data_IF_426771949831
#
_entry.id   IF_426771949831
#
_cell.length_a   1.000
_cell.length_b   1.000
_cell.length_c   1.000
_cell.angle_alpha   90.00
_cell.angle_beta   90.00
_cell.angle_gamma   90.00
#
_symmetry.space_group_name_H-M   'P 1'
#
loop_
_entity.id
_entity.type
_entity.pdbx_description
1 polymer ?
#
# COMPACT_ATOMS: atom_id res chain seq x y z
N UNK A 1 -16.92 0.83 4.36
CA UNK A 1 -15.94 0.52 5.25
C UNK A 1 -14.67 1.70 4.47
N UNK A 2 -14.52 1.88 3.65
CA UNK A 2 -13.20 2.83 2.90
C UNK A 2 -13.19 4.57 3.69
N UNK A 3 -14.63 5.13 3.67
CA UNK A 3 -15.11 6.17 3.87
C UNK A 3 -14.63 6.26 5.52
N UNK A 4 -15.28 5.08 6.64
CA UNK A 4 -14.98 5.01 7.72
C UNK A 4 -13.29 5.05 8.25
N UNK A 5 -12.61 4.66 7.43
CA UNK A 5 -11.15 4.27 7.79
C UNK A 5 -10.63 5.45 7.55
N UNK A 6 -11.29 6.60 6.41
CA UNK A 6 -10.43 7.54 5.87
C UNK A 6 -10.78 8.95 6.94
N UNK A 7 -12.30 8.40 7.14
CA UNK A 7 -12.71 9.54 8.53
C UNK A 7 -11.77 9.56 10.00
N UNK A 8 -11.41 8.22 10.28
CA UNK A 8 -10.84 7.43 11.30
C UNK A 8 -9.27 8.28 11.94
N UNK A 9 -8.62 8.29 9.90
CA UNK A 9 -7.26 8.65 10.17
C UNK A 9 -7.41 9.87 9.68
N UNK A 10 -8.26 11.29 9.36
CA UNK A 10 -8.14 11.87 9.54
C UNK A 10 -8.32 13.09 11.34
N UNK A 11 -9.41 12.08 12.17
CA UNK A 11 -9.69 12.19 12.98
C UNK A 11 -8.33 12.26 14.42
N UNK A 12 -8.09 10.88 13.46
CA UNK A 12 -6.21 10.72 14.57
C UNK A 12 -4.94 11.84 14.19
N UNK A 13 -5.42 12.17 12.48
CA UNK A 13 -4.24 13.16 12.23
C UNK A 13 -4.41 15.16 12.71
N UNK A 14 -6.04 14.89 13.34
CA UNK A 14 -6.17 16.47 13.43
C UNK A 14 -6.29 16.37 15.09
N UNK A 15 -5.92 15.14 16.14
CA UNK A 15 -5.71 15.40 17.50
C UNK A 15 -4.43 15.46 17.60
N UNK A 16 -3.25 15.13 16.34
CA UNK A 16 -2.32 15.14 16.53
C UNK A 16 -1.09 16.64 16.37
N UNK A 17 -2.18 17.83 16.06
CA UNK A 17 -1.94 19.03 15.79
C UNK A 17 -2.48 19.38 16.41
N UNK A 18 -4.03 19.06 17.49
CA UNK A 18 -4.32 19.93 18.16
C UNK A 18 -3.27 19.91 20.05
N UNK A 19 -2.53 18.74 20.38
CA UNK A 19 -1.52 18.84 20.93
C UNK A 19 -0.40 19.88 21.03
N UNK A 20 -0.59 21.03 20.40
CA UNK A 20 0.53 22.41 20.25
C UNK A 20 -0.57 23.56 20.59
N UNK A 21 -1.37 23.61 21.38
CA UNK A 21 -1.71 24.51 21.35
C UNK A 21 -2.54 24.63 23.40
N UNK A 22 -1.95 24.85 24.32
CA UNK A 22 -2.12 24.75 25.70
C UNK A 22 -3.61 25.27 25.61
N UNK A 23 -4.23 24.54 26.95
CA UNK A 23 -5.86 24.88 28.05
C UNK A 23 -6.80 24.36 26.44
N UNK A 24 -7.90 23.72 27.03
CA UNK A 24 -9.00 23.83 27.34
C UNK A 24 -9.87 22.66 27.53
N UNK A 25 -9.88 22.49 28.64
CA UNK A 25 -10.79 21.55 29.87
C UNK A 25 -12.38 20.87 28.76
N UNK A 26 -12.48 19.72 28.57
CA UNK A 26 -13.81 19.59 27.50
C UNK A 26 -14.57 18.40 28.65
N UNK A 27 -15.17 18.48 29.10
CA UNK A 27 -16.23 17.18 30.10
C UNK A 27 -16.83 16.30 28.43
N UNK A 28 -16.10 14.95 28.81
CA UNK A 28 -16.86 13.66 28.37
C UNK A 28 -18.83 13.63 29.09
N UNK A 29 -19.26 13.57 27.88
CA UNK A 29 -20.57 13.16 28.26
C UNK A 29 -20.48 12.10 27.47
N UNK A 30 -21.02 10.59 28.48
CA UNK A 30 -21.27 9.01 27.18
C UNK A 30 -22.12 9.03 26.32
N UNK A 31 -21.93 8.09 25.48
CA UNK A 31 -23.04 8.09 24.45
C UNK A 31 -24.10 6.77 25.28
N UNK A 32 -25.40 7.57 25.62
CA UNK A 32 -26.77 6.48 26.05
C UNK A 32 -27.17 5.30 24.51
N UNK A 33 -27.34 3.97 25.23
CA UNK A 33 -27.87 3.47 24.56
C UNK A 33 -28.69 3.53 23.33
N UNK A 34 -28.46 2.42 22.74
CA UNK A 34 -29.17 1.97 21.52
C UNK A 34 -29.42 0.71 22.05
N UNK A 35 -31.04 0.47 22.31
CA UNK A 35 -31.72 -0.94 22.71
C UNK A 35 -33.16 -0.80 22.36
N UNK A 36 -33.83 -1.50 21.49
CA UNK A 36 -34.87 -1.83 21.69
C UNK A 36 -36.21 -0.66 21.03
N UNK A 37 -36.55 -0.90 19.56
CA UNK A 37 -37.59 -0.44 18.89
C UNK A 37 -38.25 -1.70 17.93
N UNK A 38 -39.56 -1.82 19.15
CA UNK A 38 -40.36 -3.17 18.65
C UNK A 38 -41.33 -2.82 19.41
N UNK A 39 -42.18 -1.96 19.63
CA UNK A 39 -43.60 -2.01 20.21
C UNK A 39 -44.61 -0.76 19.49
N UNK A 40 -45.22 -1.06 18.62
CA UNK A 40 -46.66 -0.64 18.65
C UNK A 40 -47.75 -0.98 18.79
N UNK A 41 -48.00 -0.77 19.91
CA UNK A 41 -49.42 -1.09 20.76
C UNK A 41 -50.79 -0.51 20.45
N UNK A 42 -51.72 -0.93 19.29
CA UNK A 42 -52.61 -0.16 18.73
C UNK A 42 -53.94 -0.51 19.88
N UNK A 43 -54.31 0.54 20.60
CA UNK A 43 -55.41 0.69 21.11
C UNK A 43 -56.31 1.16 20.59
N UNK A 44 -57.84 -0.08 20.36
CA UNK A 44 -59.07 0.30 20.10
C UNK A 44 -59.65 -1.09 20.30
N UNK A 45 -60.22 -1.39 21.18
CA UNK A 45 -60.93 -3.22 21.29
C UNK A 45 -62.12 -2.41 20.43
N UNK A 46 -62.44 -3.11 19.05
CA UNK A 46 -63.36 -3.58 18.08
C UNK A 46 -63.07 -4.71 17.47
N UNK A 47 -63.99 -6.54 17.88
CA UNK A 47 -63.82 -7.34 17.13
C UNK A 47 -64.67 -7.01 15.97
N UNK A 48 -63.99 -7.55 15.48
CA UNK A 48 -64.30 -7.64 14.14
C UNK A 48 -63.81 -9.17 13.60
N UNK A 49 -64.22 -10.13 14.02
CA UNK A 49 -64.23 -11.55 13.21
C UNK A 49 -64.12 -11.07 11.55
N UNK A 50 -62.82 -11.20 10.86
CA UNK A 50 -62.59 -11.50 9.62
C UNK A 50 -62.20 -13.10 9.45
N UNK A 51 -63.12 -13.20 9.09
CA UNK A 51 -63.00 -15.17 8.61
C UNK A 51 -62.20 -14.62 7.36
N UNK A 52 -61.68 -16.01 6.83
CA UNK A 52 -61.03 -16.10 5.78
C UNK A 52 -60.02 -15.69 4.90
N UNK A 53 -58.09 -15.93 5.19
CA UNK A 53 -57.37 -16.85 4.71
C UNK A 53 -57.57 -16.17 3.45
N UNK A 54 -57.24 -14.88 2.96
CA UNK A 54 -56.91 -14.69 0.76
C UNK A 54 -55.55 -15.27 0.75
N UNK A 55 -55.46 -15.67 -0.58
CA UNK A 55 -54.35 -16.20 -1.36
C UNK A 55 -53.27 -15.38 -1.39
N UNK A 56 -53.54 -14.00 -1.35
CA UNK A 56 -52.73 -12.93 -1.90
C UNK A 56 -51.67 -12.90 -0.94
N UNK A 57 -52.05 -13.25 1.14
CA UNK A 57 -51.29 -12.81 2.38
C UNK A 57 -50.60 -14.14 1.92
N UNK A 58 -50.54 -15.61 1.91
CA UNK A 58 -50.20 -16.83 1.68
C UNK A 58 -48.90 -16.88 1.05
N UNK A 59 -49.52 -16.17 -0.42
CA UNK A 59 -47.93 -15.76 -1.42
C UNK A 59 -46.92 -14.62 -0.74
N UNK A 60 -47.69 -13.35 -0.31
CA UNK A 60 -46.85 -12.69 0.40
C UNK A 60 -45.88 -12.86 1.38
N UNK A 61 -46.19 -14.05 2.33
CA UNK A 61 -45.71 -14.25 3.79
C UNK A 61 -44.53 -15.34 3.08
N UNK A 62 -45.06 -16.41 1.92
CA UNK A 62 -44.16 -17.66 1.24
C UNK A 62 -43.17 -16.70 0.37
N UNK A 63 -43.63 -15.54 -0.24
CA UNK A 63 -41.95 -14.79 -1.03
C UNK A 63 -41.49 -13.91 0.01
N UNK A 64 -42.06 -13.30 1.22
CA UNK A 64 -40.82 -13.35 2.24
C UNK A 64 -39.79 -14.17 3.21
N UNK A 65 -40.59 -14.96 3.04
CA UNK A 65 -39.77 -16.44 3.88
C UNK A 65 -38.85 -16.95 2.82
N UNK A 66 -38.86 -16.95 1.57
CA UNK A 66 -37.85 -16.92 0.60
C UNK A 66 -37.18 -16.24 0.38
N UNK A 67 -37.49 -14.63 0.63
CA UNK A 67 -36.45 -13.60 0.49
C UNK A 67 -35.62 -13.88 1.52
N UNK A 68 -35.93 -14.30 3.20
CA UNK A 68 -34.86 -14.10 4.19
C UNK A 68 -34.41 -15.49 4.15
N UNK A 69 -34.79 -16.24 3.92
CA UNK A 69 -34.07 -17.90 3.47
C UNK A 69 -32.55 -17.61 2.66
N UNK A 70 -33.01 -16.78 1.08
CA UNK A 70 -32.37 -16.26 0.33
C UNK A 70 -30.52 -15.28 0.62
N UNK A 71 -31.58 -14.07 1.63
CA UNK A 71 -30.59 -13.46 2.62
C UNK A 71 -29.80 -14.52 3.13
N UNK A 72 -30.29 -15.00 3.80
CA UNK A 72 -29.55 -15.93 5.61
C UNK A 72 -28.15 -17.25 4.31
N UNK A 73 -28.41 -17.60 3.10
CA UNK A 73 -27.80 -18.27 2.25
C UNK A 73 -26.49 -17.66 1.73
N UNK A 74 -27.26 -15.93 1.21
CA UNK A 74 -26.07 -15.14 1.35
C UNK A 74 -25.20 -15.06 2.01
N UNK A 75 -25.77 -14.68 2.86
CA UNK A 75 -25.09 -14.28 4.39
C UNK A 75 -24.04 -15.51 4.79
N UNK A 76 -24.16 -16.55 5.10
CA UNK A 76 -23.68 -17.94 5.09
C UNK A 76 -22.61 -18.06 4.34
N UNK A 77 -22.55 -17.68 3.05
CA UNK A 77 -21.84 -17.83 1.84
C UNK A 77 -20.71 -16.27 2.02
N UNK A 78 -21.07 -15.87 2.05
CA UNK A 78 -20.18 -14.29 2.74
C UNK A 78 -19.24 -14.50 3.54
N UNK A 79 -19.82 -15.45 4.98
CA UNK A 79 -18.94 -15.71 6.20
C UNK A 79 -18.18 -16.87 5.57
N UNK A 80 -18.61 -17.52 4.86
CA UNK A 80 -17.78 -19.05 4.01
C UNK A 80 -16.35 -18.33 3.79
N UNK A 81 -16.99 -17.54 3.08
CA UNK A 81 -15.82 -17.00 1.88
C UNK A 81 -14.37 -15.57 2.59
N UNK A 82 -15.17 -15.30 3.73
CA UNK A 82 -14.18 -14.31 4.68
C UNK A 82 -13.56 -14.71 5.34
N UNK A 83 -14.03 -16.50 5.91
CA UNK A 83 -12.94 -17.38 6.90
C UNK A 83 -12.10 -18.23 5.78
N UNK A 84 -12.24 -18.13 4.88
CA UNK A 84 -11.69 -18.93 3.62
C UNK A 84 -10.23 -17.44 3.33
N UNK A 85 -10.70 -16.48 3.31
CA UNK A 85 -9.78 -15.42 3.04
C UNK A 85 -8.83 -15.17 4.29
N UNK A 86 -9.19 -15.47 5.21
CA UNK A 86 -8.59 -15.01 6.72
C UNK A 86 -7.42 -16.05 6.72
N UNK A 87 -8.08 -17.60 6.69
CA UNK A 87 -7.17 -18.60 6.29
C UNK A 87 -6.00 -18.84 5.30
N UNK A 88 -6.43 -17.98 3.76
CA UNK A 88 -5.63 -17.61 3.34
C UNK A 88 -4.35 -16.46 3.56
N UNK A 89 -4.83 -15.15 3.77
CA UNK A 89 -4.45 -14.32 4.54
C UNK A 89 -3.52 -14.83 5.94
N UNK A 90 -3.81 -15.81 6.31
CA UNK A 90 -2.97 -16.42 7.30
C UNK A 90 -1.62 -17.32 6.78
N UNK A 91 -1.74 -17.69 5.61
CA UNK A 91 -1.06 -18.58 4.73
C UNK A 91 -0.07 -18.07 4.16
N UNK A 92 -0.07 -16.17 3.51
CA UNK A 92 0.59 -15.27 2.80
C UNK A 92 1.52 -14.42 3.42
N UNK A 93 1.07 -14.11 5.00
CA UNK A 93 1.60 -13.31 5.45
C UNK A 93 3.00 -13.56 6.01
N UNK A 94 3.85 -12.79 5.33
CA UNK A 94 5.40 -13.20 5.51
C UNK A 94 6.16 -14.47 4.33
N UNK A 95 5.03 -15.52 3.73
CA UNK A 95 5.23 -16.05 2.73
C UNK A 95 5.06 -15.54 1.19
N UNK A 96 6.13 -14.73 0.61
CA UNK A 96 6.08 -14.24 -0.46
C UNK A 96 5.63 -15.22 -1.75
N UNK A 97 5.77 -16.46 -1.05
CA UNK A 97 5.75 -17.43 -2.58
C UNK A 97 4.13 -18.03 -2.71
N UNK A 98 3.23 -17.25 -1.98
CA UNK A 98 1.91 -17.81 -1.88
C UNK A 98 1.26 -16.39 -1.91
N UNK A 99 0.86 -16.78 -3.17
CA UNK A 99 0.33 -15.32 -3.71
C UNK A 99 -1.24 -14.75 -3.63
N UNK A 100 -1.99 -13.87 -2.91
CA UNK A 100 -3.18 -13.50 -3.05
C UNK A 100 -3.21 -13.31 -4.59
N UNK A 101 -4.43 -13.89 -5.56
CA UNK A 101 -4.30 -13.91 -6.67
C UNK A 101 -5.52 -12.39 -7.01
N UNK A 102 -6.24 -12.34 -5.88
CA UNK A 102 -6.74 -10.97 -5.59
C UNK A 102 -5.93 -9.54 -5.45
N UNK A 103 -4.85 -9.60 -5.10
CA UNK A 103 -4.01 -8.32 -4.72
C UNK A 103 -3.29 -8.31 -6.06
N UNK A 104 -4.08 -6.79 -6.76
CA UNK A 104 -3.79 -5.94 -7.51
C UNK A 104 -2.48 -5.80 -7.83
N UNK A 105 -1.51 -5.77 -6.42
CA UNK A 105 0.24 -4.66 -6.13
C UNK A 105 0.74 -6.07 -5.34
N UNK A 106 -0.12 -7.55 -5.85
CA UNK A 106 1.46 -8.73 -5.37
C UNK A 106 2.06 -8.63 -5.97
N UNK A 107 3.41 -8.90 -5.94
CA UNK A 107 4.87 -9.11 -6.06
C UNK A 107 5.22 -9.26 -7.66
N UNK A 108 4.10 -10.48 -8.72
CA UNK A 108 4.60 -10.36 -9.70
C UNK A 108 3.74 -9.37 -10.45
N UNK A 109 2.77 -8.97 -10.57
CA UNK A 109 2.32 -7.28 -10.74
C UNK A 109 3.18 -6.82 -10.60
N UNK A 110 3.80 -6.18 -9.69
CA UNK A 110 4.64 -5.12 -9.10
C UNK A 110 5.82 -5.84 -10.10
N UNK A 111 6.54 -6.53 -10.38
CA UNK A 111 7.53 -7.07 -11.51
C UNK A 111 6.84 -6.69 -12.87
N UNK A 112 5.71 -6.78 -13.12
CA UNK A 112 5.58 -6.29 -14.35
C UNK A 112 5.40 -4.95 -14.68
N UNK A 113 4.77 -4.51 -13.66
CA UNK A 113 4.39 -2.74 -14.05
C UNK A 113 6.20 -2.20 -13.91
N UNK A 114 6.55 -3.22 -13.31
CA UNK A 114 8.24 -2.69 -12.67
C UNK A 114 9.02 -2.81 -14.27
N UNK A 115 8.59 -3.40 -15.05
CA UNK A 115 9.33 -3.79 -16.81
C UNK A 115 8.45 -2.83 -17.54
N UNK A 116 7.49 -2.70 -17.38
CA UNK A 116 6.58 -1.31 -17.74
C UNK A 116 6.89 -0.50 -18.04
N UNK A 117 7.33 0.58 -16.68
CA UNK A 117 7.95 1.49 -16.07
C UNK A 117 9.49 1.87 -16.97
N UNK A 118 10.11 0.49 -17.12
CA UNK A 118 11.31 0.65 -18.16
C UNK A 118 10.81 0.91 -19.23
N UNK A 119 10.21 0.28 -20.13
CA UNK A 119 9.81 0.06 -21.57
C UNK A 119 9.31 1.51 -22.05
N UNK A 120 8.42 2.08 -21.07
CA UNK A 120 7.10 3.13 -21.42
C UNK A 120 7.86 4.25 -20.63
N UNK A 121 7.96 4.69 -19.70
CA UNK A 121 8.45 6.05 -19.12
C UNK A 121 9.72 6.30 -18.79
N UNK A 122 10.64 5.69 -18.58
CA UNK A 122 12.32 5.67 -19.09
C UNK A 122 12.48 5.80 -20.51
N UNK A 123 11.65 5.42 -21.53
CA UNK A 123 12.19 5.46 -22.70
C UNK A 123 11.55 7.09 -22.92
N UNK A 124 10.23 7.46 -22.61
CA UNK A 124 9.86 8.95 -23.00
C UNK A 124 10.80 9.76 -22.05
N UNK A 125 11.02 9.57 -21.13
CA UNK A 125 11.72 10.98 -20.07
C UNK A 125 13.67 10.57 -21.07
N UNK A 126 14.05 9.33 -21.19
CA UNK A 126 15.27 9.39 -22.04
C UNK A 126 15.04 10.25 -23.21
N UNK A 127 14.26 10.22 -24.27
CA UNK A 127 14.12 10.65 -25.18
C UNK A 127 13.37 12.51 -24.95
N UNK A 128 13.17 12.44 -24.13
CA UNK A 128 13.06 14.21 -24.17
C UNK A 128 14.08 14.66 -23.65
N UNK A 129 14.60 14.31 -22.03
CA UNK A 129 16.35 15.02 -22.11
C UNK A 129 17.12 15.20 -23.13
N UNK A 130 17.16 14.02 -24.08
CA UNK A 130 18.09 13.95 -25.12
C UNK A 130 17.65 15.03 -26.30
N UNK A 131 16.36 15.09 -26.18
CA UNK A 131 15.51 16.19 -27.34
C UNK A 131 16.28 17.74 -26.72
N UNK A 132 16.21 18.08 -25.52
CA UNK A 132 16.07 19.38 -24.45
C UNK A 132 17.31 19.57 -24.18
N UNK A 133 18.56 18.41 -24.10
CA UNK A 133 20.00 18.82 -23.59
C UNK A 133 20.34 17.89 -25.08
N UNK A 134 20.83 18.23 -25.83
CA UNK A 134 21.66 17.63 -27.08
C UNK A 134 23.19 17.24 -26.79
N UNK A 135 24.13 17.83 -25.80
CA UNK A 135 24.85 17.89 -25.65
C UNK A 135 25.16 16.97 -24.47
N UNK A 136 23.93 16.13 -23.64
CA UNK A 136 24.64 15.27 -22.46
C UNK A 136 24.52 14.38 -23.19
N UNK A 137 25.74 13.44 -22.88
CA UNK A 137 25.25 12.13 -23.51
C UNK A 137 24.53 10.88 -22.95
N UNK A 138 23.92 9.87 -23.71
CA UNK A 138 23.27 9.10 -23.51
C UNK A 138 23.40 8.48 -22.43
N UNK A 139 25.34 8.19 -21.94
CA UNK A 139 24.99 7.07 -20.65
C UNK A 139 25.17 7.99 -19.10
N UNK A 140 24.93 9.79 -19.53
CA UNK A 140 24.75 10.68 -18.50
C UNK A 140 23.22 10.54 -17.94
N UNK A 141 22.40 10.79 -19.67
CA UNK A 141 20.66 10.84 -19.70
C UNK A 141 20.34 9.19 -18.64
N UNK A 142 21.42 8.35 -19.30
CA UNK A 142 20.69 6.58 -18.24
C UNK A 142 21.04 6.99 -16.81
N UNK A 143 22.33 7.52 -16.58
CA UNK A 143 23.11 7.44 -14.97
C UNK A 143 22.25 8.32 -14.23
N UNK A 144 21.11 9.48 -15.00
CA UNK A 144 20.37 10.73 -14.33
C UNK A 144 18.96 9.78 -13.74
N UNK A 145 18.30 9.15 -14.84
CA UNK A 145 16.83 8.60 -14.88
C UNK A 145 17.46 7.69 -13.65
N UNK A 146 18.44 6.71 -13.68
CA UNK A 146 18.56 5.53 -12.98
C UNK A 146 18.79 6.38 -11.17
N UNK A 147 19.48 7.53 -11.39
CA UNK A 147 19.87 8.13 -9.94
C UNK A 147 18.27 8.51 -9.46
N UNK A 148 17.70 8.77 -10.29
CA UNK A 148 15.94 9.24 -9.94
C UNK A 148 15.12 8.24 -9.20
N UNK A 149 15.29 6.98 -9.65
CA UNK A 149 14.88 5.67 -9.24
C UNK A 149 15.25 5.51 -8.01
N UNK A 150 16.60 5.28 -7.84
CA UNK A 150 17.06 5.34 -6.30
C UNK A 150 16.94 6.12 -5.71
N UNK A 151 16.98 7.33 -6.12
CA UNK A 151 16.37 8.34 -5.04
C UNK A 151 15.10 8.13 -4.34
N UNK A 152 14.35 8.02 -5.38
CA UNK A 152 12.78 7.71 -4.91
C UNK A 152 12.43 6.17 -3.94
N UNK A 153 13.34 5.14 -4.52
CA UNK A 153 13.45 4.06 -3.66
C UNK A 153 13.77 4.45 -2.09
N UNK A 154 15.30 4.76 -1.72
CA UNK A 154 15.70 5.26 -1.20
C UNK A 154 14.36 5.74 0.25
N UNK A 155 13.62 6.85 -0.62
CA UNK A 155 12.70 8.23 -0.16
C UNK A 155 11.03 6.91 0.72
N UNK A 156 11.63 6.27 -0.10
CA UNK A 156 10.35 5.29 0.49
C UNK A 156 10.10 4.77 1.57
N UNK A 157 11.96 4.11 1.49
CA UNK A 157 12.55 3.40 2.21
C UNK A 157 12.38 3.68 3.88
N UNK A 158 12.72 5.14 3.52
CA UNK A 158 13.06 5.44 4.61
C UNK A 158 11.43 6.02 5.49
N UNK A 159 10.79 6.43 4.72
CA UNK A 159 9.50 7.06 5.07
C UNK A 159 8.71 5.74 5.44
N UNK A 160 8.39 4.82 4.98
CA UNK A 160 7.88 2.74 5.13
C UNK A 160 8.56 2.83 6.76
N UNK A 161 9.45 2.73 7.03
CA UNK A 161 10.50 2.84 8.37
C UNK A 161 10.33 4.27 9.36
N UNK A 162 9.62 5.22 9.27
CA UNK A 162 9.18 6.10 10.19
C UNK A 162 7.91 6.16 10.12
N UNK A 163 6.96 5.83 8.63
CA UNK A 163 5.48 5.37 9.03
C UNK A 163 5.57 4.09 10.76
N UNK A 164 6.18 3.30 10.22
CA UNK A 164 6.15 1.69 11.14
C UNK A 164 6.60 2.39 12.63
N UNK A 165 7.44 2.65 12.90
CA UNK A 165 7.70 3.47 14.30
C UNK A 165 6.61 4.47 14.73
N UNK A 166 6.27 5.22 13.97
CA UNK A 166 5.11 6.09 14.67
C UNK A 166 3.95 5.72 15.18
N UNK A 167 3.85 4.28 14.25
CA UNK A 167 2.17 3.85 14.29
C UNK A 167 2.51 2.89 15.63
N UNK A 168 3.81 2.11 16.04
CA UNK A 168 4.08 1.66 16.95
C UNK A 168 4.24 2.49 18.27
N UNK A 169 4.29 3.62 18.37
CA UNK A 169 5.15 4.58 19.35
C UNK A 169 3.09 5.29 19.92
N UNK A 170 2.53 5.54 18.84
CA UNK A 170 0.67 5.80 19.25
C UNK A 170 0.54 4.54 19.70
N UNK A 171 0.94 3.27 19.39
CA UNK A 171 0.19 2.28 19.82
C UNK A 171 0.54 1.82 21.46
N UNK A 172 2.00 1.41 21.81
CA UNK A 172 2.29 1.08 22.99
C UNK A 172 2.68 2.45 23.81
N UNK A 173 2.53 3.76 23.42
CA UNK A 173 2.47 4.68 24.06
C UNK A 173 1.66 5.77 23.96
N UNK A 174 0.50 5.51 24.24
CA UNK A 174 -0.82 6.46 23.45
C UNK A 174 -0.35 7.83 24.38
N UNK A 175 0.47 7.91 25.84
CA UNK A 175 0.36 9.01 26.88
C UNK A 175 1.23 9.92 26.38
N UNK A 176 2.23 9.46 25.19
CA UNK A 176 3.46 10.24 24.79
C UNK A 176 4.78 10.36 26.41
N UNK A 177 4.86 9.82 26.98
CA UNK A 177 5.71 9.86 27.91
C UNK A 177 5.82 8.99 29.26
N UNK A 178 4.95 7.77 29.40
CA UNK A 178 4.71 6.79 30.62
C UNK A 178 5.68 5.49 30.29
N UNK A 179 7.24 5.67 30.36
CA UNK A 179 7.78 4.96 30.37
C UNK A 179 7.68 3.37 31.08
N UNK A 180 6.91 2.17 30.53
CA UNK A 180 6.49 1.25 31.54
C UNK A 180 7.56 0.37 30.78
N UNK A 181 7.93 0.08 32.05
CA UNK A 181 9.05 -1.15 31.69
C UNK A 181 8.82 -3.00 31.39
N UNK A 182 7.83 -2.94 30.31
CA UNK A 182 7.54 -3.98 29.41
C UNK A 182 7.92 -4.54 28.75
N UNK A 183 9.18 -5.36 28.48
CA UNK A 183 9.84 -5.72 27.34
C UNK A 183 9.58 -6.77 26.82
N UNK A 184 8.75 -7.76 27.81
CA UNK A 184 8.38 -9.28 27.34
C UNK A 184 6.52 -9.27 26.74
N UNK A 185 6.08 -8.60 26.85
CA UNK A 185 4.68 -8.54 25.85
C UNK A 185 4.65 -7.56 24.90
N UNK A 186 5.98 -7.05 24.36
CA UNK A 186 5.89 -6.04 22.95
C UNK A 186 6.34 -7.16 22.16
N UNK A 187 7.14 -8.10 22.11
CA UNK A 187 7.43 -9.29 21.18
C UNK A 187 6.65 -9.64 20.89
N UNK A 188 5.30 -10.43 21.60
CA UNK A 188 4.50 -11.36 20.34
C UNK A 188 3.48 -10.63 19.88
N UNK A 189 2.83 -9.08 20.79
CA UNK A 189 1.96 -8.24 20.11
C UNK A 189 2.35 -7.59 18.97
N UNK A 190 3.66 -7.34 18.30
CA UNK A 190 4.76 -6.56 17.67
C UNK A 190 4.42 -7.87 16.06
N UNK A 191 3.80 -8.77 16.34
CA UNK A 191 4.01 -9.58 15.24
C UNK A 191 2.80 -9.98 14.78
N UNK A 192 1.87 -9.76 15.42
CA UNK A 192 0.16 -9.48 15.34
C UNK A 192 -0.14 -8.31 14.48
N UNK A 193 0.73 -7.15 15.35
CA UNK A 193 0.60 -5.41 15.07
C UNK A 193 1.25 -5.39 13.87
N UNK A 194 2.65 -6.16 13.11
CA UNK A 194 2.77 -5.88 12.16
C UNK A 194 2.21 -6.97 11.10
N UNK A 195 1.41 -7.68 11.34
CA UNK A 195 0.33 -8.34 10.12
C UNK A 195 -0.87 -7.13 10.22
N UNK A 196 -1.39 -6.46 10.78
CA UNK A 196 -2.42 -6.07 10.80
C UNK A 196 -1.76 -4.34 10.43
N UNK A 197 -0.83 -4.06 10.23
CA UNK A 197 0.05 -2.65 9.85
C UNK A 197 -0.26 -2.94 8.19
N UNK A 198 0.52 -3.92 7.80
CA UNK A 198 1.06 -4.66 6.65
C UNK A 198 -0.50 -4.33 6.03
N UNK A 199 -1.21 -5.40 6.22
CA UNK A 199 -2.81 -5.11 5.98
C UNK A 199 -3.36 -3.46 5.24
N UNK A 200 -3.09 -2.85 6.58
CA UNK A 200 -3.64 -1.66 6.18
C UNK A 200 -3.00 -0.44 5.59
N UNK A 201 -1.48 -1.29 5.21
CA UNK A 201 -0.87 0.07 4.63
C UNK A 201 -0.84 -0.92 3.31
N UNK A 202 -1.56 -2.33 3.03
CA UNK A 202 -1.87 -2.56 1.49
C UNK A 202 -3.16 -1.93 0.82
N UNK A 203 -3.82 -2.30 1.79
CA UNK A 203 -5.54 -1.09 1.78
C UNK A 203 -5.52 0.02 1.17
N UNK A 204 -4.73 1.19 1.76
CA UNK A 204 -3.98 2.54 1.95
C UNK A 204 -2.91 2.78 0.72
N UNK A 205 -2.76 1.81 0.06
CA UNK A 205 -1.49 1.84 -1.46
C UNK A 205 -2.10 2.69 -2.51
N UNK A 206 -3.32 2.56 -3.05
CA UNK A 206 -3.42 3.64 -3.79
C UNK A 206 -3.55 5.42 -3.64
N UNK A 207 -3.86 5.33 -2.54
CA UNK A 207 -4.10 6.81 -2.04
C UNK A 207 -2.91 7.58 -1.27
N UNK A 208 -2.04 6.51 -0.48
CA UNK A 208 -0.31 6.73 -0.06
C UNK A 208 0.13 6.97 -1.07
N UNK A 209 0.72 6.08 -1.94
CA UNK A 209 1.64 6.04 -3.03
C UNK A 209 1.95 7.69 -3.30
N UNK A 210 0.15 8.13 -4.34
CA UNK A 210 0.15 9.19 -4.46
C UNK A 210 0.77 10.52 -4.17
N UNK A 211 0.41 10.52 -2.75
CA UNK A 211 0.71 11.16 -1.83
C UNK A 211 2.35 11.69 -1.45
N UNK A 212 3.00 10.30 -1.41
CA UNK A 212 4.17 9.71 -1.32
C UNK A 212 5.19 10.53 -2.23
N UNK A 213 4.83 10.27 -3.64
CA UNK A 213 5.04 10.81 -4.67
C UNK A 213 5.19 12.21 -4.60
N UNK A 214 4.15 12.72 -4.45
CA UNK A 214 4.00 14.64 -4.25
C UNK A 214 4.90 14.91 -3.48
N UNK A 215 4.89 14.50 -2.00
CA UNK A 215 6.02 14.76 -1.18
C UNK A 215 7.24 14.70 -1.25
N UNK A 216 7.63 13.39 -2.58
CA UNK A 216 8.93 13.62 -2.51
C UNK A 216 9.19 14.70 -4.08
N UNK A 217 8.62 14.65 -4.71
CA UNK A 217 8.91 16.12 -5.49
C UNK A 217 8.64 17.31 -4.77
N UNK A 218 8.37 17.52 -3.92
CA UNK A 218 8.09 18.70 -3.01
C UNK A 218 9.39 18.48 -2.04
N UNK A 219 9.62 17.88 -1.80
CA UNK A 219 10.97 17.91 -0.83
C UNK A 219 12.07 18.61 -1.19
N UNK A 220 12.81 19.40 -0.70
CA UNK A 220 13.66 20.16 -0.80
C UNK A 220 15.08 19.78 -1.40
N UNK A 221 15.49 18.66 -0.62
CA UNK A 221 16.93 18.06 -1.30
C UNK A 221 16.52 17.89 -2.86
N UNK A 222 15.75 17.10 -3.29
CA UNK A 222 15.10 16.17 -4.38
C UNK A 222 14.81 17.44 -5.47
N UNK A 223 13.88 18.73 -5.07
CA UNK A 223 13.42 19.97 -5.78
C UNK A 223 15.22 20.06 -6.36
N UNK A 224 15.92 20.47 -5.54
CA UNK A 224 17.63 21.00 -5.78
C UNK A 224 18.31 20.49 -6.43
N UNK A 225 18.06 18.90 -6.30
CA UNK A 225 19.00 18.18 -7.35
C UNK A 225 18.33 18.14 -8.57
N UNK A 226 17.12 17.45 -8.44
CA UNK A 226 17.04 17.62 -10.05
C UNK A 226 15.75 19.00 -10.97
N UNK A 227 15.94 20.32 -10.05
CA UNK A 227 15.64 21.48 -10.83
C UNK A 227 15.17 21.46 -11.99
N UNK A 228 16.65 21.35 -12.98
CA UNK A 228 16.33 21.37 -14.60
C UNK A 228 15.34 21.00 -15.19
N UNK A 229 15.28 19.51 -14.62
CA UNK A 229 14.80 18.16 -15.83
C UNK A 229 13.04 17.91 -14.92
N UNK A 230 13.02 18.33 -13.76
CA UNK A 230 11.92 17.41 -12.59
C UNK A 230 10.84 18.16 -13.23
N UNK A 231 9.95 19.17 -14.01
CA UNK A 231 9.05 19.55 -15.01
C UNK A 231 9.18 18.50 -16.45
N UNK A 232 10.11 18.13 -17.04
CA UNK A 232 10.38 17.33 -18.30
C UNK A 232 9.67 15.81 -18.06
N UNK A 233 10.36 15.51 -17.19
CA UNK A 233 10.14 14.12 -16.62
C UNK A 233 9.41 13.84 -15.18
N UNK A 234 8.66 14.51 -15.35
CA UNK A 234 7.33 14.28 -13.86
C UNK A 234 7.05 13.56 -13.74
N UNK A 235 6.29 13.07 -14.78
CA UNK A 235 5.25 11.92 -14.94
C UNK A 235 6.54 9.92 -14.64
N UNK A 236 7.84 10.40 -15.51
CA UNK A 236 8.81 9.16 -14.84
C UNK A 236 8.88 9.29 -13.52
N UNK A 237 9.29 10.43 -12.77
CA UNK A 237 9.58 10.34 -11.44
C UNK A 237 8.39 10.31 -10.63
N UNK A 238 7.08 10.55 -10.09
CA UNK A 238 6.28 10.25 -9.85
C UNK A 238 5.52 9.01 -9.90
N UNK A 239 5.92 8.13 -11.06
CA UNK A 239 5.60 6.54 -11.42
C UNK A 239 6.52 5.59 -10.68
N UNK A 240 7.76 6.20 -11.02
CA UNK A 240 9.30 5.75 -9.95
C UNK A 240 8.64 5.49 -8.56
N UNK A 241 8.11 6.79 -7.87
CA UNK A 241 8.06 6.78 -6.39
C UNK A 241 7.14 6.32 -5.64
N UNK A 242 5.86 6.40 -6.82
CA UNK A 242 4.51 5.06 -6.43
C UNK A 242 4.65 3.56 -6.60
N UNK A 243 5.66 3.22 -7.97
CA UNK A 243 5.93 1.95 -7.52
C UNK A 243 6.79 1.94 -6.61
N UNK A 244 7.54 2.46 -6.35
CA UNK A 244 8.96 2.12 -4.72
C UNK A 244 8.01 1.79 -3.77
N UNK A 245 7.18 2.94 -3.52
CA UNK A 245 5.99 2.78 -2.41
C UNK A 245 5.27 1.76 -1.88
N UNK A 246 4.67 1.05 -3.30
CA UNK A 246 4.15 -0.16 -3.22
C UNK A 246 4.93 -1.06 -2.85
N UNK A 247 6.23 -1.03 -3.65
CA UNK A 247 7.13 -1.97 -3.42
C UNK A 247 7.95 -2.53 -1.83
N UNK A 248 7.68 -1.34 -1.07
CA UNK A 248 8.18 -1.12 0.41
C UNK A 248 6.84 -1.77 0.87
N UNK A 249 5.48 -1.64 0.69
CA UNK A 249 4.47 -1.95 1.09
C UNK A 249 4.38 -3.01 1.51
N UNK A 250 4.68 -4.01 0.62
CA UNK A 250 4.92 -5.58 0.68
C UNK A 250 5.98 -6.17 2.12
N UNK A 251 5.21 -7.32 2.45
CA UNK A 251 5.71 -8.21 3.50
C UNK A 251 6.29 -9.65 3.31
N UNK A 252 7.48 -9.88 2.55
CA UNK A 252 8.85 -8.81 2.77
C UNK A 252 8.61 -7.38 1.73
N UNK A 253 9.29 -6.72 1.91
CA UNK A 253 9.61 -5.95 0.87
C UNK A 253 10.51 -6.23 -0.46
N UNK A 254 9.58 -5.57 -1.47
CA UNK A 254 10.63 -6.13 -2.92
C UNK A 254 11.83 -5.00 -2.75
N UNK A 255 12.98 -5.52 -3.06
CA UNK A 255 14.47 -5.15 -3.60
C UNK A 255 14.53 -4.61 -4.75
N UNK A 256 15.61 -3.85 -5.05
CA UNK A 256 16.25 -3.48 -5.98
C UNK A 256 17.69 -3.81 -5.22
N UNK A 257 18.53 -3.91 -6.73
CA UNK A 257 19.73 -3.96 -6.53
C UNK A 257 20.37 -3.22 -6.53
N UNK A 258 20.81 -2.85 -5.37
CA UNK A 258 22.12 -1.57 -5.20
C UNK A 258 23.29 -1.89 -4.81
N UNK A 259 23.68 -2.91 -4.72
CA UNK A 259 24.91 -3.67 -4.17
C UNK A 259 26.01 -3.66 -5.75
N UNK A 260 25.25 -4.05 -6.47
CA UNK A 260 26.13 -4.06 -8.20
C UNK A 260 26.65 -2.70 -8.49
N UNK A 261 27.98 -3.09 -8.57
CA UNK A 261 28.97 -1.60 -8.71
C UNK A 261 29.96 -2.04 -10.11
N UNK A 262 30.60 -0.55 -10.98
CA UNK A 262 31.41 -1.15 -11.81
C UNK A 262 32.65 -1.64 -11.50
N UNK A 263 32.74 -2.71 -12.69
CA UNK A 263 33.70 -3.63 -12.76
C UNK A 263 33.43 -4.88 -11.92
N UNK A 264 32.32 -5.59 -11.34
CA UNK A 264 32.12 -6.73 -11.11
C UNK A 264 31.62 -7.27 -12.44
N UNK A 265 31.77 -8.49 -12.73
CA UNK A 265 31.92 -9.51 -13.49
C UNK A 265 29.96 -9.54 -13.59
N UNK A 266 29.61 -9.15 -15.00
CA UNK A 266 28.15 -9.37 -15.12
C UNK A 266 27.75 -10.89 -15.05
N UNK A 267 26.66 -10.33 -13.65
CA UNK A 267 25.41 -11.76 -13.56
C UNK A 267 24.54 -11.84 -14.36
N UNK A 268 24.72 -12.93 -15.61
CA UNK A 268 23.96 -12.66 -16.60
C UNK A 268 22.18 -13.22 -16.53
N UNK A 269 22.27 -13.94 -14.67
CA UNK A 269 21.24 -14.32 -14.81
C UNK A 269 20.11 -13.29 -13.66
N UNK A 270 20.95 -12.22 -13.40
CA UNK A 270 20.67 -10.72 -12.42
C UNK A 270 20.52 -9.48 -13.90
N UNK A 271 21.56 -9.55 -14.87
CA UNK A 271 20.94 -8.56 -15.72
C UNK A 271 20.83 -8.89 -17.06
N UNK A 272 20.86 -8.09 -17.85
CA UNK A 272 20.98 -7.75 -19.69
C UNK A 272 21.37 -6.66 -19.80
N UNK A 273 22.51 -6.85 -21.09
CA UNK A 273 23.43 -6.25 -21.34
C UNK A 273 22.43 -5.08 -22.08
N UNK A 274 22.62 -3.54 -21.81
CA UNK A 274 22.08 -2.17 -22.54
C UNK A 274 22.71 -2.08 -23.83
N UNK A 275 23.74 -1.25 -24.34
CA UNK A 275 23.96 -1.56 -25.18
C UNK A 275 25.59 -1.95 -26.34
N UNK A 276 26.00 -2.33 -24.99
CA UNK A 276 27.55 -3.11 -25.74
C UNK A 276 27.82 -3.97 -24.72
N UNK A 277 28.07 -5.24 -25.17
CA UNK A 277 29.42 -6.33 -24.95
C UNK A 277 30.06 -5.98 -23.97
N UNK A 278 30.20 -7.03 -22.75
CA UNK A 278 31.16 -7.06 -22.26
C UNK A 278 31.19 -7.74 -20.90
N UNK A 279 32.90 -7.82 -20.60
CA UNK A 279 32.77 -8.84 -19.16
C UNK A 279 32.51 -8.19 -17.85
N UNK A 280 32.48 -6.86 -18.14
CA UNK A 280 32.59 -6.52 -16.80
C UNK A 280 31.38 -5.43 -16.81
N UNK A 281 30.40 -4.47 -15.82
CA UNK A 281 29.47 -3.64 -15.44
C UNK A 281 30.36 -2.54 -15.60
N UNK A 282 30.23 -1.31 -16.63
CA UNK A 282 30.33 0.39 -16.95
C UNK A 282 29.80 0.61 -15.50
N UNK A 283 28.48 0.67 -16.24
CA UNK A 283 27.68 1.00 -15.15
C UNK A 283 26.02 0.36 -15.02
N UNK A 284 24.60 0.76 -13.97
CA UNK A 284 23.54 0.49 -13.78
C UNK A 284 22.76 1.08 -14.58
N UNK A 285 22.32 1.14 -15.72
CA UNK A 285 20.92 1.58 -16.43
C UNK A 285 19.80 1.60 -15.56
N UNK A 286 18.99 0.06 -15.26
CA UNK A 286 17.97 -0.32 -14.91
C UNK A 286 18.19 -1.19 -13.29
N UNK A 287 18.11 -1.33 -12.49
CA UNK A 287 18.32 -2.37 -11.57
C UNK A 287 17.82 -3.10 -11.16
N UNK A 288 18.35 -5.18 -10.98
CA UNK A 288 17.49 -6.01 -11.08
C UNK A 288 16.54 -5.59 -9.67
N UNK A 289 14.99 -6.32 -9.55
CA UNK A 289 14.24 -6.63 -8.90
C UNK A 289 14.09 -7.66 -8.17
N UNK A 290 14.46 -8.05 -7.17
CA UNK A 290 14.20 -9.41 -6.23
C UNK A 290 13.00 -9.19 -5.42
N UNK A 291 12.45 -10.69 -4.90
CA UNK A 291 11.37 -10.90 -4.47
C UNK A 291 11.62 -10.60 -3.14
N UNK A 292 12.90 -10.15 -2.05
CA UNK A 292 12.76 -9.73 -1.01
C UNK A 292 15.02 -9.53 -0.97
N UNK A 293 14.81 -8.87 0.37
CA UNK A 293 16.57 -9.27 -0.02
C UNK A 293 17.33 -10.94 0.28
N UNK A 294 17.83 -11.05 -0.95
CA UNK A 294 18.28 -12.19 -0.93
C UNK A 294 17.85 -13.30 -1.07
N UNK A 295 16.54 -12.78 -2.07
CA UNK A 295 15.14 -13.37 -2.38
C UNK A 295 15.81 -13.82 -3.97
N UNK A 296 15.08 -14.38 -5.09
CA UNK A 296 14.70 -14.98 -6.23
C UNK A 296 14.58 -13.54 -7.13
N UNK A 297 15.28 -13.40 -8.39
CA UNK A 297 15.20 -12.30 -9.10
C UNK A 297 13.59 -12.57 -9.91
N UNK A 298 12.51 -11.51 -9.80
CA UNK A 298 11.65 -11.25 -9.96
C UNK A 298 11.68 -10.38 -12.09
N UNK A 299 12.70 -9.70 -11.56
CA UNK A 299 12.84 -9.01 -13.09
C UNK A 299 14.49 -9.02 -13.11
N UNK A 300 15.21 -9.11 -14.34
CA UNK A 300 16.57 -8.40 -14.36
C UNK A 300 16.56 -7.06 -14.35
N UNK A 301 17.49 -6.42 -14.53
CA UNK A 301 17.93 -5.53 -14.75
C UNK A 301 18.75 -5.43 -16.05
N UNK A 302 19.13 -4.21 -16.65
CA UNK A 302 19.48 -3.57 -17.54
C UNK A 302 21.12 -2.79 -17.28
N UNK A 303 21.94 -3.27 -17.30
CA UNK A 303 23.26 -2.50 -17.28
C UNK A 303 24.14 -2.56 -18.65
N UNK A 304 25.18 -1.17 -18.68
CA UNK A 304 26.12 -1.18 -19.78
C UNK A 304 27.57 -2.38 -19.41
N UNK A 305 27.91 -2.74 -20.66
CA UNK A 305 29.10 -3.34 -20.13
C UNK A 305 30.45 -3.02 -20.80
N UNK A 306 31.37 -3.17 -20.55
CA UNK A 306 33.20 -2.79 -20.92
C UNK A 306 33.60 -4.46 -20.74
#
# INVERSE_FOLDING_TARGET
EVEYLACLLKDLANLSQSTNNGDNSISLSQPENFGTLLDYETKDGKNIEISRNSPMQSIQKQKLTKHYANADHVLKQMKEKEKLSEQAGILTYDNPSIADLKDQNRPTKLAEKYSELYDNQWTVAFETIAKEDPDMSYDTIALYLYAVLVDGYRFCEDLRRKQILALEDILFDPTGGIKTSQRGQKEEISTIFAKHLSDVAKLSSNVSSVHVAKAFVMDKNTKDKYRKMTKLIQTYILECVQLCWLMHIQTPPLCLDLKTIKGQVVDKNSYMEYTKKGKKIAFVVWPALFLHEDGPVLRKGVAQCQ
#
